data_IF_987760729812
#
_entry.id   IF_987760729812
#
_cell.length_a   1.000
_cell.length_b   1.000
_cell.length_c   1.000
_cell.angle_alpha   90.00
_cell.angle_beta   90.00
_cell.angle_gamma   90.00
#
_symmetry.space_group_name_H-M   'P 1'
#
loop_
_entity.id
_entity.type
_entity.pdbx_description
1 polymer ?
#
# COMPACT_ATOMS: atom_id res chain seq x y z
N UNK A 1 1.44 19.12 16.35
CA UNK A 1 0.95 19.39 15.01
C UNK A 1 1.81 18.62 14.45
N UNK A 2 3.28 18.44 13.85
CA UNK A 2 3.73 17.93 12.38
C UNK A 2 3.48 16.13 12.98
N UNK A 3 3.67 16.01 14.61
CA UNK A 3 3.73 14.68 14.84
C UNK A 3 2.24 13.55 14.79
N UNK A 4 1.10 14.29 15.14
CA UNK A 4 -0.16 14.22 14.90
C UNK A 4 -0.32 14.09 13.65
N UNK A 5 -0.64 14.25 12.81
CA UNK A 5 -0.40 14.29 10.98
C UNK A 5 0.45 13.05 10.68
N UNK A 6 2.07 13.46 11.37
CA UNK A 6 2.76 11.89 10.54
C UNK A 6 1.83 10.53 11.20
N UNK A 7 1.39 10.26 12.28
CA UNK A 7 0.70 9.13 12.28
C UNK A 7 -0.52 8.80 12.14
N UNK A 8 -1.17 9.97 11.68
CA UNK A 8 -2.91 9.78 10.60
C UNK A 8 -1.99 8.93 9.03
N UNK A 9 -0.98 9.97 8.77
CA UNK A 9 -0.36 9.15 7.32
C UNK A 9 0.11 8.15 7.38
N UNK A 10 1.01 7.74 8.62
CA UNK A 10 1.02 6.21 8.75
C UNK A 10 0.40 4.94 9.16
N UNK A 11 -1.07 5.51 9.56
CA UNK A 11 -1.83 4.45 9.24
C UNK A 11 -2.24 4.06 7.98
N UNK A 12 -2.32 5.52 7.12
CA UNK A 12 -2.94 5.36 6.08
C UNK A 12 -1.69 4.18 5.07
N UNK A 13 -0.87 4.34 5.23
CA UNK A 13 0.50 3.81 4.85
C UNK A 13 0.71 2.06 5.06
N UNK A 14 0.61 2.01 6.57
CA UNK A 14 0.36 0.65 6.94
C UNK A 14 -0.37 0.01 6.14
N UNK A 15 -1.89 0.79 6.24
CA UNK A 15 -3.20 0.11 5.39
C UNK A 15 -2.68 -0.68 3.89
N UNK A 16 -2.15 0.67 3.18
CA UNK A 16 -1.92 0.50 2.23
C UNK A 16 -1.17 -0.67 1.98
N UNK A 17 0.09 -1.07 2.93
CA UNK A 17 1.04 -1.75 3.12
C UNK A 17 0.24 -3.29 3.14
N UNK A 18 -0.57 -3.24 4.49
CA UNK A 18 -1.28 -4.71 4.52
C UNK A 18 -1.86 -5.52 3.20
N UNK A 19 -2.90 -4.04 2.58
CA UNK A 19 -3.72 -4.89 1.10
C UNK A 19 -3.05 -5.17 0.27
N UNK A 20 -2.06 -4.07 0.20
CA UNK A 20 -0.48 -5.10 -1.30
C UNK A 20 -0.42 -6.37 -0.46
N UNK A 21 0.01 -6.34 0.45
CA UNK A 21 0.71 -8.16 1.28
C UNK A 21 -0.13 -8.81 1.04
N UNK A 22 -1.34 -8.96 1.85
CA UNK A 22 -2.47 -9.45 1.73
C UNK A 22 -2.89 -9.86 0.10
N UNK A 23 -3.13 -8.83 -1.03
CA UNK A 23 -3.32 -9.47 -2.25
C UNK A 23 -2.04 -10.20 -2.99
N UNK A 24 -0.98 -10.02 -2.82
CA UNK A 24 0.10 -10.99 -3.34
C UNK A 24 0.04 -11.93 -2.69
N UNK A 25 0.11 -12.49 -1.15
CA UNK A 25 0.05 -13.43 -0.53
C UNK A 25 -1.71 -13.95 -0.65
N UNK A 26 -2.47 -13.92 -1.29
CA UNK A 26 -3.89 -14.49 -1.76
C UNK A 26 -3.47 -15.20 -3.11
N UNK A 27 -2.84 -14.53 -3.76
CA UNK A 27 -1.95 -15.17 -5.26
C UNK A 27 -0.75 -16.43 -4.99
N UNK A 28 -0.50 -16.49 -3.71
CA UNK A 28 0.76 -17.45 -3.35
C UNK A 28 1.71 -16.76 -4.00
N UNK A 29 2.38 -15.72 -3.87
CA UNK A 29 3.35 -15.16 -4.71
C UNK A 29 3.91 -14.92 -3.70
N UNK A 30 5.63 -15.01 -3.54
CA UNK A 30 6.68 -14.33 -2.65
C UNK A 30 6.82 -13.21 -3.28
N UNK A 31 7.68 -12.11 -2.27
CA UNK A 31 8.07 -10.94 -3.45
C UNK A 31 8.99 -11.46 -4.02
N UNK A 32 10.17 -12.43 -4.19
CA UNK A 32 10.89 -12.25 -5.06
C UNK A 32 10.35 -13.01 -6.37
N UNK A 33 9.45 -13.64 -6.64
CA UNK A 33 8.64 -14.70 -7.33
C UNK A 33 8.04 -13.62 -8.12
N UNK A 34 6.79 -12.43 -7.44
CA UNK A 34 6.14 -11.15 -8.16
C UNK A 34 7.13 -10.26 -8.86
N UNK A 35 8.16 -9.98 -8.31
CA UNK A 35 9.45 -9.22 -8.51
C UNK A 35 10.10 -9.69 -10.08
N UNK A 36 9.91 -10.85 -10.07
CA UNK A 36 10.87 -11.40 -10.93
C UNK A 36 10.43 -11.91 -12.50
N UNK A 37 8.56 -12.36 -12.09
CA UNK A 37 7.58 -12.29 -13.39
C UNK A 37 7.73 -11.04 -13.78
N UNK A 38 7.39 -9.68 -12.59
CA UNK A 38 7.00 -8.41 -14.09
C UNK A 38 8.07 -7.43 -14.10
N UNK A 39 9.51 -7.71 -13.57
CA UNK A 39 10.81 -7.34 -13.69
C UNK A 39 10.69 -5.77 -12.95
N UNK A 40 10.21 -6.18 -11.63
CA UNK A 40 10.24 -5.31 -10.67
C UNK A 40 11.40 -5.16 -9.73
N UNK A 41 11.93 -4.28 -9.16
CA UNK A 41 12.89 -4.40 -7.81
C UNK A 41 12.37 -4.80 -6.38
N UNK A 42 12.92 -5.90 -6.05
CA UNK A 42 12.21 -6.64 -4.97
C UNK A 42 12.02 -5.50 -3.63
N UNK A 43 13.15 -4.55 -3.65
CA UNK A 43 13.25 -3.56 -2.72
C UNK A 43 12.07 -2.72 -2.66
N UNK A 44 11.57 -2.36 -3.82
CA UNK A 44 10.37 -1.43 -4.29
C UNK A 44 8.80 -2.26 -3.80
N UNK A 45 8.86 -3.62 -4.23
CA UNK A 45 7.84 -4.24 -2.91
C UNK A 45 7.74 -4.60 -1.76
N UNK A 46 9.05 -4.97 -1.44
CA UNK A 46 9.19 -4.77 0.07
C UNK A 46 9.16 -3.41 0.69
N UNK A 47 9.76 -2.55 0.07
CA UNK A 47 8.97 -0.99 0.90
C UNK A 47 7.68 -0.69 0.85
N UNK A 48 6.91 -0.89 -0.08
CA UNK A 48 5.57 -0.91 -0.31
C UNK A 48 4.63 -1.80 0.77
N UNK A 49 5.24 -3.20 1.05
CA UNK A 49 4.88 -4.07 1.98
C UNK A 49 4.88 -3.54 3.14
N UNK A 50 5.49 -3.01 3.53
CA UNK A 50 6.50 -2.64 5.09
C UNK A 50 5.53 -1.34 5.32
N UNK A 51 5.06 -0.38 4.52
CA UNK A 51 4.13 0.84 5.12
C UNK A 51 4.96 1.94 6.08
N UNK A 52 6.60 1.60 5.82
CA UNK A 52 7.41 2.60 6.92
C UNK A 52 7.73 4.03 5.94
N UNK A 53 7.71 4.10 4.60
CA UNK A 53 7.86 5.42 3.84
C UNK A 53 6.47 5.67 3.33
N UNK A 54 6.28 7.23 3.07
CA UNK A 54 5.52 7.23 1.89
C UNK A 54 5.26 6.78 0.57
N UNK A 55 4.59 5.75 0.07
CA UNK A 55 4.67 5.78 -1.12
C UNK A 55 4.29 6.50 -2.19
N UNK A 56 5.01 6.53 -3.07
CA UNK A 56 4.52 7.17 -4.53
C UNK A 56 3.85 6.58 -4.99
N UNK A 57 2.94 7.32 -5.85
CA UNK A 57 1.68 7.04 -6.67
C UNK A 57 1.90 6.04 -7.76
N UNK A 58 3.24 6.04 -8.51
CA UNK A 58 3.50 5.58 -9.57
C UNK A 58 3.99 4.14 -8.95
N UNK A 59 4.63 4.21 -7.72
CA UNK A 59 4.72 2.56 -7.22
C UNK A 59 4.02 2.03 -7.03
N UNK A 60 2.66 2.46 -5.98
CA UNK A 60 1.58 1.58 -5.97
C UNK A 60 0.88 1.15 -6.91
N UNK A 61 0.85 2.05 -8.17
CA UNK A 61 0.25 1.61 -9.59
C UNK A 61 1.12 1.02 -10.20
N UNK A 62 2.23 0.53 -10.20
CA UNK A 62 3.18 -0.50 -10.57
C UNK A 62 2.96 -1.69 -9.98
N UNK A 63 2.84 -1.81 -8.22
CA UNK A 63 2.27 -3.32 -8.00
C UNK A 63 1.15 -3.41 -8.24
N UNK A 64 -0.15 -2.46 -8.37
CA UNK A 64 -1.34 -2.53 -8.56
C UNK A 64 -1.47 -3.41 -10.32
N UNK A 65 -0.95 -3.32 -11.08
CA UNK A 65 -1.38 -3.57 -12.45
C UNK A 65 -0.33 -5.08 -12.22
N UNK A 66 0.86 -5.23 -11.11
CA UNK A 66 1.34 -6.47 -11.24
C UNK A 66 0.57 -7.73 -10.74
N UNK A 67 -0.01 -7.23 -9.39
CA UNK A 67 -1.07 -7.89 -9.05
C UNK A 67 -2.46 -8.17 -9.44
N UNK A 68 -2.99 -7.28 -10.79
CA UNK A 68 -3.13 -7.57 -11.63
C UNK A 68 -4.90 -6.88 -10.56
N UNK A 69 -4.62 -5.43 -9.99
CA UNK A 69 -6.13 -5.06 -9.08
C UNK A 69 -5.63 -3.50 -9.55
N UNK A 70 -7.01 -2.69 -9.70
CA UNK A 70 -7.24 -1.79 -9.71
C UNK A 70 -6.53 -0.80 -8.76
N UNK A 71 -5.32 0.00 -9.07
CA UNK A 71 -5.50 1.49 -7.76
C UNK A 71 -6.64 1.60 -7.06
N UNK A 72 -7.89 2.20 -7.60
CA UNK A 72 -8.84 2.27 -7.21
C UNK A 72 -9.48 1.55 -6.41
N UNK A 73 -9.70 -0.02 -6.49
CA UNK A 73 -10.11 -1.10 -5.55
C UNK A 73 -8.86 -0.90 -4.36
N UNK A 74 -8.24 -1.13 -4.36
CA UNK A 74 -7.03 -0.61 -3.47
C UNK A 74 -7.15 0.81 -2.41
N UNK A 75 -7.68 1.16 -3.03
CA UNK A 75 -7.39 2.97 -2.25
C UNK A 75 -9.37 2.70 -1.74
N UNK A 76 -10.29 2.21 -2.13
CA UNK A 76 -11.49 1.64 -1.45
C UNK A 76 -11.46 0.97 -0.43
N UNK A 77 -10.39 -0.21 -0.32
CA UNK A 77 -10.20 -1.21 0.42
C UNK A 77 -9.73 -0.28 1.86
N UNK A 78 -8.82 0.28 1.78
CA UNK A 78 -7.48 1.43 2.21
C UNK A 78 -9.14 2.33 2.81
N UNK A 79 -10.19 3.20 2.32
CA UNK A 79 -10.79 4.14 2.64
C UNK A 79 -12.07 2.92 3.95
N UNK A 80 -12.24 1.66 3.36
CA UNK A 80 -13.09 1.34 4.52
C UNK A 80 -12.18 0.65 5.55
N UNK A 81 -11.54 0.41 5.44
CA UNK A 81 -10.57 -0.11 6.95
C UNK A 81 -10.31 0.88 7.71
N UNK A 82 -10.34 2.36 7.19
CA UNK A 82 -10.12 3.76 8.06
C UNK A 82 -10.70 3.54 9.16
N UNK A 83 -10.92 4.44 10.62
CA UNK A 83 -11.86 4.79 11.54
C UNK A 83 -13.01 6.08 10.93
N UNK A 84 -14.07 5.39 11.80
CA UNK A 84 -15.00 6.72 11.51
C UNK A 84 -14.64 7.82 11.61
N UNK A 85 -14.96 8.46 10.69
CA UNK A 85 -14.57 10.26 10.73
C UNK A 85 -12.92 10.45 10.60
N UNK A 86 -12.38 9.70 10.22
CA UNK A 86 -11.26 9.98 9.73
C UNK A 86 -10.47 11.32 8.68
N UNK A 87 -10.54 11.94 9.00
CA UNK A 87 -9.89 12.90 8.12
C UNK A 87 -8.18 13.62 8.56
N UNK A 88 -7.30 13.58 7.29
CA UNK A 88 -6.14 14.31 7.69
C UNK A 88 -5.56 15.87 7.66
N UNK A 89 -6.93 16.19 7.24
CA UNK A 89 -7.25 18.08 7.79
C UNK A 89 -8.16 18.00 9.19
N UNK A 90 -7.45 18.80 10.09
CA UNK A 90 -7.96 19.18 11.19
C UNK A 90 -9.08 20.37 10.88
N UNK A 91 -10.63 20.22 11.13
CA UNK A 91 -11.21 21.31 10.90
C UNK A 91 -11.66 21.85 12.36
#
# INVERSE_FOLDING_TARGET
MRQRESKKADLIFSLLAKELKTEREKQQKSIRLLAYEFDIQKSLISRLENGINEPKLISLWTLCEALNIKPSELLKRVEEDLPEDFSLIEK
#
